data_IF_604713807230
#
_entry.id   IF_604713807230
#
_cell.length_a   1.000
_cell.length_b   1.000
_cell.length_c   1.000
_cell.angle_alpha   90.00
_cell.angle_beta   90.00
_cell.angle_gamma   90.00
#
_symmetry.space_group_name_H-M   'P 1'
#
loop_
_entity.id
_entity.type
_entity.pdbx_description
1 polymer ?
#
# COMPACT_ATOMS: atom_id res chain seq x y z
N UNK A 1 -3.79 26.64 -20.76
CA UNK A 1 -3.53 24.98 -20.29
C UNK A 1 -4.85 24.92 -19.16
N UNK A 2 -6.12 24.23 -20.00
CA UNK A 2 -7.29 25.05 -18.57
C UNK A 2 -7.00 23.64 -17.67
N UNK A 3 -7.67 23.70 -16.76
CA UNK A 3 -7.87 22.53 -15.71
C UNK A 3 -8.99 21.61 -16.48
N UNK A 4 -8.44 20.47 -16.53
CA UNK A 4 -9.79 19.49 -16.53
C UNK A 4 -10.32 18.93 -15.67
N UNK A 5 -11.61 19.50 -15.38
CA UNK A 5 -12.38 18.94 -14.04
C UNK A 5 -13.06 17.77 -14.44
N UNK A 6 -13.15 16.55 -13.76
CA UNK A 6 -14.39 15.52 -14.22
C UNK A 6 -15.56 16.06 -13.96
N UNK A 7 -16.66 15.74 -15.04
CA UNK A 7 -18.11 15.99 -14.91
C UNK A 7 -18.74 15.16 -13.61
N UNK A 8 -20.21 15.81 -13.06
CA UNK A 8 -21.27 14.89 -12.07
C UNK A 8 -20.84 13.83 -12.85
N UNK A 9 -21.32 13.75 -14.36
CA UNK A 9 -21.47 12.16 -14.81
C UNK A 9 -20.31 11.22 -14.79
N UNK A 10 -19.62 11.67 -15.14
CA UNK A 10 -17.79 11.09 -14.96
C UNK A 10 -18.12 10.90 -13.45
N UNK A 11 -18.26 11.51 -12.78
CA UNK A 11 -18.10 11.07 -11.14
C UNK A 11 -18.68 9.86 -10.70
N UNK A 12 -20.22 10.07 -11.33
CA UNK A 12 -21.12 9.02 -10.80
C UNK A 12 -20.51 7.33 -11.12
N UNK A 13 -20.02 8.13 -13.22
CA UNK A 13 -19.45 6.36 -13.04
C UNK A 13 -18.19 5.59 -12.58
N UNK A 14 -17.20 6.53 -12.51
CA UNK A 14 -16.36 6.02 -11.54
C UNK A 14 -15.91 5.78 -10.35
N UNK A 15 -17.15 6.41 -9.72
CA UNK A 15 -17.84 5.96 -8.23
C UNK A 15 -18.15 5.01 -8.29
N UNK A 16 -18.65 4.15 -8.76
CA UNK A 16 -18.90 2.58 -8.43
C UNK A 16 -17.94 1.56 -8.87
N UNK A 17 -16.83 1.97 -9.06
CA UNK A 17 -15.86 1.40 -9.41
C UNK A 17 -14.83 0.72 -8.22
N UNK A 18 -14.71 -0.49 -8.09
CA UNK A 18 -14.06 -1.03 -6.90
C UNK A 18 -12.61 -0.90 -6.61
N UNK A 19 -12.49 -0.44 -7.80
CA UNK A 19 -10.47 0.13 -7.90
C UNK A 19 -10.53 1.74 -7.47
N UNK A 20 -11.86 2.40 -7.54
CA UNK A 20 -11.44 3.55 -6.84
C UNK A 20 -11.93 3.96 -5.40
N UNK A 21 -10.84 4.65 -4.60
CA UNK A 21 -10.92 4.36 -3.45
C UNK A 21 -12.14 5.82 -2.82
N UNK A 22 -11.48 6.84 -3.54
CA UNK A 22 -11.58 8.40 -3.54
C UNK A 22 -11.84 8.93 -5.27
N UNK A 23 -12.75 9.85 -5.30
CA UNK A 23 -12.91 10.66 -6.65
C UNK A 23 -13.77 11.88 -5.89
N UNK A 24 -12.75 13.14 -6.86
CA UNK A 24 -13.29 14.51 -7.17
C UNK A 24 -13.48 15.34 -8.62
N UNK A 25 -13.76 15.94 -8.58
CA UNK A 25 -13.53 17.30 -9.99
C UNK A 25 -12.05 16.91 -9.94
N UNK A 26 -11.13 17.13 -9.00
CA UNK A 26 -9.62 17.39 -9.76
C UNK A 26 -9.01 16.25 -9.68
N UNK A 27 -9.35 15.05 -8.92
CA UNK A 27 -8.36 13.98 -8.99
C UNK A 27 -9.26 13.11 -8.35
N UNK A 28 -8.09 11.53 -9.27
CA UNK A 28 -9.28 10.25 -8.19
C UNK A 28 -8.18 9.34 -7.62
N UNK A 29 -7.97 9.00 -6.47
CA UNK A 29 -7.47 8.09 -5.84
C UNK A 29 -7.60 6.42 -5.65
N UNK A 30 -6.59 6.04 -6.24
CA UNK A 30 -7.19 4.47 -6.76
C UNK A 30 -6.63 3.30 -5.67
N UNK A 31 -7.66 1.79 -5.57
CA UNK A 31 -6.74 1.04 -4.77
C UNK A 31 -5.40 1.10 -4.90
N UNK A 32 -4.85 0.54 -3.61
CA UNK A 32 -3.37 -0.08 -3.53
C UNK A 32 -3.81 -1.45 -4.59
N UNK A 33 -4.95 -2.51 -4.39
CA UNK A 33 -4.91 -2.98 -5.54
C UNK A 33 -4.77 -3.17 -7.10
N UNK A 34 -5.68 -2.24 -7.56
CA UNK A 34 -5.52 -1.42 -8.60
C UNK A 34 -4.05 -1.29 -9.01
N UNK A 35 -2.92 -0.10 -8.35
CA UNK A 35 -2.10 -0.29 -8.77
C UNK A 35 -0.64 -1.48 -8.85
N UNK A 36 -1.01 -2.86 -7.81
CA UNK A 36 -0.65 -3.72 -8.07
C UNK A 36 -0.76 -4.25 -8.98
N UNK A 37 -2.00 -4.41 -10.24
CA UNK A 37 -2.22 -5.60 -11.15
C UNK A 37 -2.02 -4.40 -11.95
N UNK A 38 -2.02 -3.58 -11.81
CA UNK A 38 -1.52 -1.94 -12.88
C UNK A 38 -0.25 -2.21 -13.36
N UNK A 39 0.94 -2.38 -12.81
CA UNK A 39 2.12 -2.82 -12.57
C UNK A 39 2.12 -3.54 -12.75
N UNK A 40 1.49 -5.19 -12.74
CA UNK A 40 2.16 -6.50 -13.04
C UNK A 40 1.73 -6.43 -14.33
N UNK A 41 0.91 -6.28 -14.76
CA UNK A 41 0.70 -5.99 -16.35
C UNK A 41 1.06 -4.83 -17.71
N UNK A 42 1.59 -3.80 -16.78
CA UNK A 42 2.65 -2.83 -17.13
C UNK A 42 3.76 -3.06 -17.62
N UNK A 43 4.08 -3.71 -16.45
CA UNK A 43 5.84 -4.51 -16.68
C UNK A 43 5.74 -5.80 -17.73
N UNK A 44 4.66 -6.57 -18.31
CA UNK A 44 4.49 -7.60 -19.15
C UNK A 44 4.52 -6.79 -20.36
N UNK A 45 4.49 -5.31 -20.30
CA UNK A 45 4.10 -4.62 -21.69
C UNK A 45 2.96 -4.08 -22.21
N UNK A 46 2.08 -4.30 -21.87
CA UNK A 46 0.49 -4.06 -21.86
C UNK A 46 0.34 -2.28 -22.10
N UNK A 47 -0.27 -2.00 -23.00
CA UNK A 47 -0.61 -0.41 -22.81
C UNK A 47 -1.02 0.08 -22.05
N UNK A 48 -0.90 1.13 -21.10
CA UNK A 48 -1.68 1.71 -20.22
C UNK A 48 -3.47 1.56 -20.16
N UNK A 49 -3.58 2.12 -21.86
CA UNK A 49 -4.94 2.49 -22.15
C UNK A 49 -6.01 1.16 -22.01
N UNK A 50 -4.88 0.33 -22.33
CA UNK A 50 -5.94 -1.38 -22.62
C UNK A 50 -5.73 -1.74 -21.20
N UNK A 51 -4.96 -1.67 -20.22
CA UNK A 51 -4.94 -1.80 -18.82
C UNK A 51 -6.15 -1.29 -18.18
N UNK A 52 -6.12 0.47 -18.32
CA UNK A 52 -7.63 0.96 -17.58
C UNK A 52 -8.61 0.61 -18.42
N UNK A 53 -9.16 0.65 -19.77
CA UNK A 53 -10.11 -0.17 -20.18
C UNK A 53 -10.43 -1.29 -19.60
N UNK A 54 -10.03 -2.13 -19.32
CA UNK A 54 -10.07 -3.65 -18.57
C UNK A 54 -10.38 -3.77 -17.11
N UNK A 55 -10.23 -2.40 -16.65
CA UNK A 55 -10.29 -2.11 -15.09
C UNK A 55 -11.97 -1.30 -15.14
N UNK A 56 -12.82 -1.03 -15.99
CA UNK A 56 -13.68 -0.03 -16.76
C UNK A 56 -13.48 1.38 -16.27
N UNK A 57 -12.55 1.43 -16.73
CA UNK A 57 -12.01 3.15 -16.55
C UNK A 57 -11.84 3.33 -17.98
N UNK A 58 -12.81 4.26 -18.00
CA UNK A 58 -12.32 4.45 -20.09
C UNK A 58 -11.64 5.52 -19.65
N UNK A 59 -9.96 5.22 -20.39
CA UNK A 59 -8.84 6.30 -20.79
C UNK A 59 -9.11 7.97 -21.15
N UNK A 60 -10.45 7.34 -22.30
CA UNK A 60 -10.90 8.65 -22.76
C UNK A 60 -11.09 9.67 -21.40
N UNK A 61 -12.03 9.90 -20.79
CA UNK A 61 -12.69 10.16 -19.50
C UNK A 61 -11.30 11.28 -18.83
N UNK A 62 -10.21 10.36 -18.86
CA UNK A 62 -8.63 10.61 -17.83
C UNK A 62 -8.06 11.30 -18.76
N UNK A 63 -7.82 10.99 -19.97
CA UNK A 63 -6.95 12.10 -20.93
C UNK A 63 -5.77 11.59 -20.94
N UNK A 64 -4.76 11.74 -21.42
CA UNK A 64 -3.75 11.44 -21.71
C UNK A 64 -2.35 12.16 -20.66
N UNK A 65 -2.73 12.83 -20.26
CA UNK A 65 -1.51 13.66 -19.18
C UNK A 65 -2.02 12.91 -18.45
N UNK A 66 -3.22 12.54 -17.55
CA UNK A 66 -3.67 12.11 -16.60
C UNK A 66 -2.68 10.44 -16.71
N UNK A 67 -3.38 9.82 -17.59
CA UNK A 67 -2.67 8.22 -17.64
C UNK A 67 -1.39 8.60 -17.96
N UNK A 68 -0.50 9.01 -18.21
CA UNK A 68 0.44 9.27 -18.25
C UNK A 68 1.34 9.94 -16.51
N UNK A 69 0.69 10.16 -16.31
CA UNK A 69 0.63 11.04 -14.89
C UNK A 69 0.72 9.34 -13.78
N UNK A 70 -0.14 8.44 -13.92
CA UNK A 70 -0.50 7.32 -13.51
C UNK A 70 0.70 6.00 -13.50
N UNK A 71 1.05 5.94 -14.88
CA UNK A 71 2.37 5.64 -15.24
C UNK A 71 3.58 6.04 -14.34
N UNK A 72 3.67 6.84 -14.40
CA UNK A 72 4.89 7.77 -13.49
C UNK A 72 4.67 7.68 -12.05
N UNK A 73 3.73 7.55 -11.52
CA UNK A 73 3.83 7.37 -10.26
C UNK A 73 3.41 6.10 -9.44
N UNK A 74 3.03 5.14 -10.35
CA UNK A 74 3.07 3.88 -10.04
C UNK A 74 4.45 3.09 -10.29
N UNK A 75 5.33 3.49 -11.26
CA UNK A 75 6.78 3.41 -11.38
C UNK A 75 7.47 3.64 -9.79
N UNK A 76 7.14 5.06 -9.88
CA UNK A 76 7.67 5.23 -8.74
C UNK A 76 7.65 4.77 -7.06
N UNK A 77 6.44 4.25 -7.29
CA UNK A 77 5.94 3.97 -6.03
C UNK A 77 6.19 2.34 -5.92
N UNK A 78 6.41 1.48 -7.49
CA UNK A 78 6.92 -0.23 -7.20
C UNK A 78 8.48 0.23 -6.81
N UNK A 79 9.30 1.13 -7.20
CA UNK A 79 10.37 1.06 -6.70
C UNK A 79 10.96 1.61 -5.23
N UNK A 80 9.21 1.69 -4.43
CA UNK A 80 10.12 1.65 -3.03
C UNK A 80 9.89 0.46 -2.10
N UNK A 81 10.56 0.41 -1.21
CA UNK A 81 10.36 -0.91 -0.46
C UNK A 81 8.79 -0.93 0.44
N UNK A 82 8.67 -0.07 0.49
CA UNK A 82 6.38 0.07 1.24
C UNK A 82 5.88 -0.54 -0.39
N UNK A 83 6.60 -0.54 -1.37
CA UNK A 83 5.55 -0.41 -2.17
C UNK A 83 4.38 0.48 -1.99
N UNK A 84 3.24 -0.03 -2.79
CA UNK A 84 1.81 0.29 -3.29
C UNK A 84 1.30 1.00 -1.77
N UNK A 85 2.12 0.87 -0.84
CA UNK A 85 0.86 1.41 0.51
C UNK A 85 0.56 3.02 0.96
N UNK A 86 -0.09 3.00 1.41
CA UNK A 86 -0.20 4.72 2.10
C UNK A 86 0.71 5.13 3.15
N UNK A 87 1.68 5.53 2.79
CA UNK A 87 2.81 6.25 3.44
C UNK A 87 2.68 6.93 4.75
N UNK A 88 1.59 7.39 4.57
CA UNK A 88 0.95 8.81 5.13
C UNK A 88 0.56 8.61 6.97
N UNK A 89 0.06 6.57 6.78
CA UNK A 89 -0.01 6.38 8.27
C UNK A 89 1.03 6.18 9.22
N UNK A 90 2.03 6.13 8.82
CA UNK A 90 3.73 5.87 9.29
C UNK A 90 4.44 6.61 9.59
N UNK A 91 4.24 7.97 8.43
CA UNK A 91 5.25 8.96 8.68
C UNK A 91 4.68 10.38 9.47
N UNK A 92 5.24 10.95 10.18
CA UNK A 92 5.00 11.29 11.27
C UNK A 92 5.28 13.20 10.11
N UNK A 93 3.45 13.88 10.02
CA UNK A 93 3.58 14.25 8.58
C UNK A 93 4.61 15.94 8.79
N UNK A 94 3.97 16.82 9.34
CA UNK A 94 4.76 18.13 9.77
C UNK A 94 5.78 18.05 10.73
N UNK A 95 6.97 18.19 10.67
CA UNK A 95 7.75 18.25 11.93
C UNK A 95 6.86 19.40 12.98
N UNK A 96 7.23 18.90 14.20
CA UNK A 96 6.89 19.54 15.35
C UNK A 96 7.99 21.18 15.07
N UNK A 97 7.23 22.25 15.46
CA UNK A 97 7.75 23.70 15.47
C UNK A 97 8.73 24.00 16.86
N UNK A 98 8.21 23.41 18.10
CA UNK A 98 8.45 23.88 18.99
C UNK A 98 9.33 22.60 19.55
N UNK A 99 10.57 22.61 20.07
CA UNK A 99 11.00 21.69 21.27
C UNK A 99 10.09 20.71 22.40
N UNK A 100 10.42 19.38 22.64
CA UNK A 100 9.84 19.20 23.55
C UNK A 100 10.09 19.11 24.84
N UNK A 101 9.63 19.70 25.87
CA UNK A 101 10.09 19.57 27.40
C UNK A 101 11.17 18.52 27.93
N UNK A 102 12.09 18.59 28.69
CA UNK A 102 12.86 17.06 29.42
C UNK A 102 11.61 15.90 30.20
N UNK A 103 10.71 16.47 30.57
CA UNK A 103 9.48 15.79 30.92
C UNK A 103 8.92 15.00 29.85
N UNK A 104 8.15 15.66 28.78
CA UNK A 104 7.62 15.65 27.50
C UNK A 104 8.35 14.30 26.63
N UNK A 105 10.10 14.59 26.86
CA UNK A 105 10.96 13.45 26.21
C UNK A 105 10.91 12.03 27.34
N UNK A 106 11.35 12.54 28.01
CA UNK A 106 10.78 11.01 28.80
C UNK A 106 10.15 10.25 28.88
N UNK A 107 8.43 11.03 28.88
CA UNK A 107 7.49 10.03 28.63
C UNK A 107 7.38 9.09 27.24
N UNK A 108 8.15 10.50 26.26
CA UNK A 108 8.00 9.81 24.91
C UNK A 108 8.74 8.50 24.75
N UNK A 109 10.08 8.65 25.15
CA UNK A 109 11.04 7.24 25.39
C UNK A 109 10.42 6.50 25.90
N UNK A 110 9.90 6.20 27.39
CA UNK A 110 9.39 5.39 27.90
C UNK A 110 8.44 4.57 27.24
N UNK A 111 7.34 5.49 26.42
CA UNK A 111 6.35 4.40 25.80
C UNK A 111 7.11 3.74 24.45
N UNK A 112 8.23 4.90 24.07
CA UNK A 112 9.18 3.94 22.70
C UNK A 112 9.55 2.82 22.96
N UNK A 113 10.37 2.73 24.39
CA UNK A 113 11.08 1.66 24.77
C UNK A 113 9.70 0.38 25.58
N UNK A 114 8.90 0.94 25.57
CA UNK A 114 7.51 0.04 25.89
C UNK A 114 7.35 -0.67 24.83
N UNK A 115 6.77 -0.25 23.96
CA UNK A 115 6.18 -0.61 22.04
C UNK A 115 7.62 -1.64 21.93
N UNK A 116 8.75 -1.44 21.94
CA UNK A 116 9.61 -1.75 21.46
C UNK A 116 9.53 -3.02 22.08
N UNK A 117 9.79 -3.25 23.51
CA UNK A 117 9.78 -4.55 24.17
C UNK A 117 8.54 -5.11 23.75
N UNK A 118 7.47 -4.96 23.60
CA UNK A 118 6.32 -5.51 23.09
C UNK A 118 6.38 -6.20 21.62
N UNK A 119 6.77 -5.99 20.84
CA UNK A 119 7.59 -6.15 19.91
C UNK A 119 8.56 -7.02 19.77
N UNK A 120 9.95 -6.93 20.24
CA UNK A 120 10.48 -8.02 20.69
C UNK A 120 9.99 -9.22 20.78
N UNK A 121 9.10 -9.04 22.10
CA UNK A 121 8.26 -10.44 22.49
C UNK A 121 7.49 -10.72 21.65
N UNK A 122 6.60 -10.40 21.00
CA UNK A 122 5.89 -11.05 19.57
C UNK A 122 6.85 -11.70 18.72
N UNK A 123 7.83 -11.11 18.42
CA UNK A 123 8.95 -11.72 17.35
C UNK A 123 9.66 -13.23 18.17
N UNK A 124 9.91 -12.74 19.48
CA UNK A 124 10.35 -14.27 20.36
C UNK A 124 9.24 -14.88 20.26
N UNK A 125 7.60 -14.33 20.35
CA UNK A 125 6.83 -15.49 20.08
C UNK A 125 6.69 -16.37 19.09
N UNK A 126 6.80 -15.97 18.10
CA UNK A 126 6.47 -16.27 16.99
C UNK A 126 7.64 -17.17 16.34
N UNK A 127 9.13 -17.00 16.31
CA UNK A 127 9.89 -17.59 16.87
C UNK A 127 9.53 -19.94 17.49
N UNK A 128 9.33 -18.79 18.47
CA UNK A 128 8.82 -20.42 19.24
C UNK A 128 8.30 -21.38 18.67
N UNK A 129 7.06 -20.55 18.11
CA UNK A 129 5.77 -21.20 17.81
C UNK A 129 6.21 -22.14 16.45
N UNK A 130 6.82 -21.48 15.42
CA UNK A 130 7.80 -21.81 14.40
C UNK A 130 8.55 -23.22 14.46
N UNK A 131 9.59 -23.02 15.62
CA UNK A 131 10.37 -24.01 16.13
C UNK A 131 10.02 -25.12 16.29
N UNK A 132 8.48 -25.04 17.55
CA UNK A 132 7.53 -25.82 17.82
C UNK A 132 6.92 -26.72 16.61
N UNK A 133 5.96 -26.15 15.99
CA UNK A 133 5.68 -26.94 13.84
C UNK A 133 6.75 -27.16 13.50
N UNK A 134 8.34 -26.81 13.38
CA UNK A 134 9.19 -27.61 12.51
C UNK A 134 9.35 -29.14 13.30
N UNK A 135 9.34 -29.05 14.57
CA UNK A 135 9.83 -29.99 15.53
C UNK A 135 8.54 -31.25 15.44
N UNK A 136 7.17 -31.36 15.02
CA UNK A 136 5.94 -31.87 14.91
C UNK A 136 6.37 -32.24 13.73
N UNK A 137 6.59 -31.64 12.25
CA UNK A 137 6.67 -32.18 11.48
C UNK A 137 7.78 -33.33 11.09
N UNK A 138 9.18 -32.76 11.76
CA UNK A 138 9.80 -33.64 11.59
C UNK A 138 9.76 -35.00 12.72
N UNK A 139 8.75 -34.93 13.53
CA UNK A 139 8.24 -36.08 14.60
C UNK A 139 7.67 -37.27 13.55
N UNK A 140 6.35 -36.48 12.45
CA UNK A 140 5.27 -36.95 11.99
C UNK A 140 5.95 -37.88 10.34
N UNK A 141 6.89 -37.00 9.68
CA UNK A 141 8.16 -37.51 8.89
C UNK A 141 9.03 -39.14 9.25
N UNK A 142 9.08 -38.52 10.70
CA UNK A 142 10.01 -39.97 11.03
C UNK A 142 9.01 -41.05 11.37
N UNK A 143 7.63 -40.73 11.89
CA UNK A 143 6.85 -41.92 11.71
C UNK A 143 6.14 -42.62 10.60
N UNK A 144 6.10 -41.56 10.01
CA UNK A 144 6.02 -42.07 8.30
C UNK A 144 6.56 -43.01 7.81
N UNK A 145 7.94 -42.79 7.81
CA UNK A 145 9.07 -43.62 7.58
C UNK A 145 9.25 -45.30 8.16
N UNK A 146 8.56 -45.40 9.39
CA UNK A 146 8.70 -46.73 10.00
C UNK A 146 7.55 -47.77 10.00
N UNK A 147 6.53 -47.39 9.01
CA UNK A 147 5.62 -48.14 8.79
C UNK A 147 5.68 -48.59 7.18
#
# INVERSE_FOLDING_TARGET
>A
MGVNYFTDEQIKILKDNPYIEKISYKSIKYSQKFKMEFWSRYSQGEAPSSILSSFDIDPHILGPKRISNIVQRIKKEAERLEGFEDTRKHNAGRPRTRDMSPEEKIAYLEHKIAYQKQEIEFLKKIRSLEREAYWKLQKKNTKSSKK
#
